data_IF_712107967057
#
_entry.id   IF_712107967057
#
_cell.length_a   1.000
_cell.length_b   1.000
_cell.length_c   1.000
_cell.angle_alpha   90.00
_cell.angle_beta   90.00
_cell.angle_gamma   90.00
#
_symmetry.space_group_name_H-M   'P 1'
#
loop_
_entity.id
_entity.type
_entity.pdbx_description
1 polymer ?
#
# COMPACT_ATOMS: atom_id res chain seq x y z
N UNK A 1 -38.74 -35.95 -6.57
CA UNK A 1 -37.67 -36.55 -6.42
C UNK A 1 -36.27 -35.64 -6.45
N UNK A 2 -35.89 -35.28 -5.46
CA UNK A 2 -34.51 -34.01 -5.12
C UNK A 2 -33.34 -34.55 -6.20
N UNK A 3 -32.68 -33.62 -6.67
CA UNK A 3 -31.51 -33.53 -7.63
C UNK A 3 -30.15 -34.26 -6.59
N UNK A 4 -29.53 -35.09 -6.64
CA UNK A 4 -28.76 -35.79 -5.70
C UNK A 4 -27.42 -34.88 -5.70
N UNK A 5 -26.93 -34.83 -4.42
CA UNK A 5 -25.54 -33.85 -4.10
C UNK A 5 -24.37 -33.65 -4.96
N UNK A 6 -23.77 -33.24 -5.46
CA UNK A 6 -22.32 -33.91 -6.37
C UNK A 6 -21.24 -33.91 -5.84
N UNK A 7 -21.74 -33.57 -4.21
CA UNK A 7 -20.28 -33.68 -3.89
C UNK A 7 -20.80 -34.05 -2.11
N UNK A 8 -20.19 -35.25 -1.51
CA UNK A 8 -20.83 -36.27 -0.40
C UNK A 8 -19.70 -35.00 0.90
N UNK A 9 -18.57 -35.09 0.26
CA UNK A 9 -18.00 -34.35 1.51
C UNK A 9 -17.49 -32.94 0.90
N UNK A 10 -17.43 -31.86 1.98
CA UNK A 10 -16.35 -30.53 1.79
C UNK A 10 -15.02 -30.99 1.40
N UNK A 11 -14.08 -31.98 2.15
CA UNK A 11 -13.28 -32.37 1.15
C UNK A 11 -13.16 -32.73 -0.41
N UNK A 12 -14.31 -33.10 -0.95
CA UNK A 12 -14.04 -33.78 -2.49
C UNK A 12 -14.48 -32.38 -2.91
N UNK A 13 -15.35 -31.49 -2.40
CA UNK A 13 -15.60 -30.26 -3.52
C UNK A 13 -14.20 -29.17 -3.29
N UNK A 14 -13.31 -29.17 -2.34
CA UNK A 14 -12.14 -28.67 -2.69
C UNK A 14 -11.01 -29.61 -2.92
N UNK A 15 -11.03 -31.26 -3.24
CA UNK A 15 -10.34 -32.08 -4.12
C UNK A 15 -10.77 -31.51 -5.49
N UNK A 16 -12.08 -31.21 -6.47
CA UNK A 16 -12.41 -31.39 -7.31
C UNK A 16 -12.20 -29.83 -7.61
N UNK A 17 -12.33 -28.79 -7.12
CA UNK A 17 -11.74 -27.60 -7.01
C UNK A 17 -10.09 -27.46 -7.73
N UNK A 18 -9.44 -28.07 -6.77
CA UNK A 18 -7.50 -28.22 -6.82
C UNK A 18 -7.75 -28.95 -8.46
N UNK A 19 -8.22 -30.18 -8.57
CA UNK A 19 -7.82 -30.62 -9.95
C UNK A 19 -8.58 -29.93 -11.51
N UNK A 20 -9.36 -29.40 -10.96
CA UNK A 20 -10.15 -28.24 -12.27
C UNK A 20 -9.42 -27.30 -12.49
N UNK A 21 -8.67 -26.40 -11.24
CA UNK A 21 -7.78 -25.51 -11.41
C UNK A 21 -6.43 -26.01 -12.33
N UNK A 22 -5.90 -27.14 -11.70
CA UNK A 22 -4.79 -27.59 -12.55
C UNK A 22 -4.91 -27.98 -13.80
N UNK A 23 -6.12 -28.50 -13.83
CA UNK A 23 -6.57 -28.89 -15.74
C UNK A 23 -6.38 -27.71 -16.79
N UNK A 24 -6.95 -26.39 -15.56
CA UNK A 24 -7.25 -24.98 -16.29
C UNK A 24 -6.38 -24.92 -16.70
N UNK A 25 -5.56 -24.82 -15.75
CA UNK A 25 -3.63 -23.72 -16.24
C UNK A 25 -3.34 -24.95 -16.81
N UNK A 26 -3.17 -26.07 -17.25
CA UNK A 26 -2.66 -27.21 -17.93
C UNK A 26 -3.29 -26.93 -19.49
N UNK A 27 -4.38 -26.66 -19.36
CA UNK A 27 -4.42 -26.24 -20.95
C UNK A 27 -4.29 -24.12 -21.58
N UNK A 28 -4.32 -23.63 -20.37
CA UNK A 28 -4.33 -21.82 -20.62
C UNK A 28 -2.85 -21.64 -20.38
N UNK A 29 -1.76 -22.89 -20.15
CA UNK A 29 -0.47 -22.71 -20.28
C UNK A 29 0.45 -21.67 -20.72
N UNK A 30 -0.14 -22.06 -22.21
CA UNK A 30 0.99 -21.12 -23.55
C UNK A 30 0.12 -19.74 -23.60
N UNK A 31 -1.29 -19.33 -23.77
CA UNK A 31 -1.76 -18.18 -23.27
C UNK A 31 -1.57 -17.64 -21.93
N UNK A 32 -1.78 -17.66 -21.03
CA UNK A 32 -0.87 -17.11 -19.53
C UNK A 32 0.40 -16.84 -20.20
N UNK A 33 1.12 -17.71 -20.62
CA UNK A 33 2.49 -17.14 -20.48
C UNK A 33 3.00 -16.19 -21.74
N UNK A 34 2.14 -16.33 -22.37
CA UNK A 34 2.13 -15.44 -23.68
C UNK A 34 1.83 -13.78 -22.99
N UNK A 35 0.34 -13.77 -22.69
CA UNK A 35 -0.19 -12.68 -22.08
C UNK A 35 0.93 -12.12 -21.25
N UNK A 36 1.62 -12.71 -20.37
CA UNK A 36 2.23 -12.41 -19.35
C UNK A 36 3.91 -11.98 -20.32
N UNK A 37 4.65 -12.95 -21.15
CA UNK A 37 5.45 -12.42 -22.11
C UNK A 37 5.33 -10.74 -22.99
N UNK A 38 3.75 -10.54 -23.12
CA UNK A 38 3.65 -9.43 -23.72
C UNK A 38 3.79 -8.46 -22.76
N UNK A 39 3.29 -8.50 -21.37
CA UNK A 39 2.81 -7.63 -20.31
C UNK A 39 4.60 -7.24 -20.07
N UNK A 40 5.74 -7.95 -19.81
CA UNK A 40 7.16 -8.09 -19.94
C UNK A 40 7.56 -7.27 -20.71
N UNK A 41 7.31 -7.03 -21.88
CA UNK A 41 7.81 -6.27 -23.12
C UNK A 41 7.44 -5.09 -23.66
N UNK A 42 5.32 -4.77 -23.02
CA UNK A 42 5.33 -3.40 -22.83
C UNK A 42 5.68 -2.49 -21.86
N UNK A 43 6.12 -3.32 -21.10
CA UNK A 43 6.60 -2.54 -18.98
C UNK A 43 8.21 -2.28 -19.86
N UNK A 44 8.85 -3.23 -20.46
CA UNK A 44 10.17 -3.32 -20.71
C UNK A 44 10.26 -1.84 -22.15
N UNK A 45 9.84 -1.78 -22.90
CA UNK A 45 9.49 -1.19 -24.38
C UNK A 45 9.24 0.96 -23.01
N UNK A 46 8.28 0.80 -22.58
CA UNK A 46 8.09 2.06 -21.99
C UNK A 46 9.47 2.87 -21.24
N UNK A 47 10.72 1.78 -20.67
CA UNK A 47 11.09 2.36 -20.04
C UNK A 47 12.72 2.73 -20.89
N UNK A 48 12.82 2.19 -22.25
CA UNK A 48 13.50 2.84 -23.57
C UNK A 48 13.17 3.87 -24.59
N UNK A 49 11.39 4.27 -24.68
CA UNK A 49 11.09 5.22 -25.24
C UNK A 49 11.38 6.19 -24.28
N UNK A 50 11.56 6.39 -23.30
CA UNK A 50 11.53 7.81 -22.91
C UNK A 50 13.01 8.69 -23.14
N UNK A 51 14.03 8.20 -23.80
CA UNK A 51 15.19 8.75 -24.35
C UNK A 51 14.80 9.28 -25.66
N UNK A 52 13.62 9.12 -26.63
CA UNK A 52 13.83 9.31 -28.13
C UNK A 52 12.20 9.45 -28.48
N UNK A 53 11.46 10.44 -28.09
CA UNK A 53 10.39 10.94 -28.79
C UNK A 53 10.16 12.36 -28.54
N UNK A 54 11.02 12.70 -28.24
CA UNK A 54 10.41 14.42 -28.97
C UNK A 54 10.69 14.08 -30.70
N UNK A 55 9.52 14.57 -31.29
CA UNK A 55 9.30 14.95 -33.06
C UNK A 55 8.04 13.24 -33.33
N UNK A 56 6.89 14.29 -34.01
CA UNK A 56 5.41 13.94 -34.80
C UNK A 56 4.74 13.48 -34.09
N UNK A 57 3.80 13.97 -34.62
CA UNK A 57 2.19 14.21 -34.64
C UNK A 57 1.28 12.88 -35.44
N UNK A 58 0.58 12.83 -34.84
CA UNK A 58 -0.87 12.27 -35.64
C UNK A 58 -1.48 10.63 -36.18
N UNK A 59 -2.29 9.85 -35.63
CA UNK A 59 -3.58 10.19 -36.00
C UNK A 59 -4.07 8.55 -35.29
N UNK A 60 -5.36 8.91 -34.76
CA UNK A 60 -6.11 7.95 -34.22
C UNK A 60 -6.86 6.83 -35.26
N UNK A 61 -7.72 5.44 -35.44
CA UNK A 61 -8.62 5.51 -34.41
C UNK A 61 -9.06 4.30 -34.07
N UNK A 62 -10.05 3.81 -33.22
CA UNK A 62 -10.45 2.62 -32.44
C UNK A 62 -11.76 2.12 -32.86
N UNK A 63 -12.83 1.27 -31.87
CA UNK A 63 -12.58 -0.14 -31.51
C UNK A 63 -13.60 -0.88 -31.75
N UNK A 64 -14.17 -2.29 -31.26
CA UNK A 64 -15.11 -2.54 -29.72
C UNK A 64 -14.34 -3.35 -29.00
N UNK A 65 -14.79 -3.68 -27.64
CA UNK A 65 -15.91 -3.53 -26.88
C UNK A 65 -16.13 -4.91 -26.04
N UNK A 66 -16.63 -4.96 -24.55
CA UNK A 66 -17.70 -5.80 -24.04
C UNK A 66 -17.10 -5.73 -22.84
N UNK A 67 -17.48 -5.26 -21.49
CA UNK A 67 -18.59 -5.28 -20.46
C UNK A 67 -18.75 -6.31 -19.32
N UNK A 68 -19.02 -6.46 -18.37
CA UNK A 68 -19.82 -6.62 -17.43
C UNK A 68 -18.57 -7.81 -16.17
N UNK A 69 -18.92 -6.71 -15.15
CA UNK A 69 -19.77 -6.82 -13.76
C UNK A 69 -20.13 -8.54 -13.00
N UNK A 70 -19.38 -8.65 -11.65
CA UNK A 70 -20.47 -8.52 -10.46
C UNK A 70 -19.04 -8.09 -9.46
N UNK A 71 -19.62 -7.54 -8.27
CA UNK A 71 -20.31 -7.73 -7.26
C UNK A 71 -19.95 -8.93 -5.87
N UNK A 72 -19.12 -7.88 -4.69
CA UNK A 72 -18.89 -8.91 -3.66
C UNK A 72 -19.31 -8.81 -2.54
N UNK A 73 -20.29 -10.05 -2.06
CA UNK A 73 -21.09 -9.79 -0.87
C UNK A 73 -19.82 -9.93 0.36
N UNK A 74 -19.43 -9.41 1.76
CA UNK A 74 -18.65 -10.02 2.50
C UNK A 74 -19.41 -10.96 3.54
N UNK A 75 -18.57 -11.35 4.22
CA UNK A 75 -18.60 -11.77 5.59
C UNK A 75 -17.25 -12.38 6.48
N UNK A 76 -16.83 -11.56 7.57
CA UNK A 76 -16.66 -12.00 9.00
C UNK A 76 -15.85 -13.17 9.00
N UNK A 77 -14.28 -12.74 8.96
CA UNK A 77 -13.17 -13.53 10.09
C UNK A 77 -13.48 -13.62 11.33
N UNK A 78 -13.85 -14.98 11.79
CA UNK A 78 -13.52 -15.16 13.49
C UNK A 78 -12.38 -15.34 13.73
N UNK A 79 -11.06 -14.80 14.42
CA UNK A 79 -9.95 -15.30 15.08
C UNK A 79 -10.20 -16.37 15.90
N UNK A 80 -9.76 -17.22 15.52
CA UNK A 80 -9.07 -18.94 16.21
C UNK A 80 -7.78 -18.64 16.74
N UNK A 81 -7.70 -18.16 18.08
CA UNK A 81 -6.63 -18.52 18.83
C UNK A 81 -6.16 -20.00 18.74
N UNK A 82 -5.04 -20.20 18.66
CA UNK A 82 -4.24 -21.92 18.55
C UNK A 82 -3.77 -21.36 19.98
N UNK A 83 -3.67 -21.81 21.21
CA UNK A 83 -3.06 -21.92 22.22
C UNK A 83 -2.09 -22.90 22.05
N UNK A 84 -0.76 -23.10 22.01
CA UNK A 84 0.51 -23.92 22.28
C UNK A 84 0.55 -24.16 23.37
N UNK A 85 0.51 -25.20 24.02
CA UNK A 85 0.88 -25.47 25.66
C UNK A 85 1.66 -26.12 25.47
N UNK A 86 3.42 -25.90 25.24
CA UNK A 86 4.02 -26.49 25.54
C UNK A 86 4.95 -26.72 27.38
N UNK A 87 4.52 -28.41 27.44
CA UNK A 87 4.51 -28.75 28.98
C UNK A 87 6.22 -29.14 29.32
N UNK A 88 6.87 -28.03 29.66
CA UNK A 88 8.34 -27.90 30.06
C UNK A 88 8.39 -29.02 31.27
N UNK A 89 9.20 -30.21 31.32
CA UNK A 89 9.21 -30.91 32.36
C UNK A 89 10.56 -30.22 33.02
N UNK A 90 10.47 -29.81 34.38
CA UNK A 90 11.12 -29.12 35.18
C UNK A 90 12.29 -29.92 35.70
N UNK A 91 13.55 -30.08 35.03
CA UNK A 91 14.55 -30.74 35.13
C UNK A 91 15.49 -29.85 36.59
N UNK A 92 15.65 -30.47 37.40
CA UNK A 92 16.73 -29.72 38.70
C UNK A 92 17.73 -30.33 38.76
N UNK A 93 18.19 -29.42 37.90
CA UNK A 93 19.87 -29.82 37.65
C UNK A 93 20.86 -29.09 39.54
N UNK A 94 21.24 -30.57 40.13
CA UNK A 94 21.78 -30.45 41.53
C UNK A 94 23.13 -30.73 41.07
N UNK A 95 24.22 -29.15 40.32
CA UNK A 95 25.70 -29.64 40.28
C UNK A 95 25.99 -28.19 41.27
N UNK A 96 26.41 -28.92 42.21
CA UNK A 96 27.09 -27.54 43.41
C UNK A 96 28.86 -27.50 43.16
N UNK A 97 28.67 -26.73 42.45
CA UNK A 97 30.04 -26.14 42.13
C UNK A 97 30.27 -25.26 42.86
N UNK A 98 31.61 -25.25 43.74
CA UNK A 98 32.14 -24.39 44.74
C UNK A 98 32.40 -22.86 43.93
N UNK A 99 31.80 -22.35 44.06
CA UNK A 99 32.36 -20.76 43.57
C UNK A 99 33.42 -20.16 44.12
N UNK A 100 34.45 -20.33 43.72
CA UNK A 100 35.85 -19.44 44.14
C UNK A 100 35.91 -17.91 43.67
N UNK A 101 35.31 -17.10 45.07
CA UNK A 101 35.36 -15.82 44.57
C UNK A 101 36.58 -15.34 44.00
N UNK A 102 36.32 -14.60 42.31
CA UNK A 102 36.94 -13.96 41.70
C UNK A 102 37.41 -13.07 42.25
N UNK A 103 38.47 -11.60 42.76
CA UNK A 103 38.64 -10.43 43.34
C UNK A 103 37.74 -9.22 41.93
N UNK A 104 36.83 -8.92 42.22
CA UNK A 104 36.19 -7.74 41.52
C UNK A 104 37.44 -6.62 41.06
N UNK A 105 37.84 -7.07 39.66
CA UNK A 105 38.00 -6.38 38.72
C UNK A 105 36.86 -5.00 38.11
N UNK A 106 36.87 -4.15 38.92
CA UNK A 106 36.18 -2.79 38.35
C UNK A 106 36.64 -2.51 37.37
N UNK A 107 35.88 -3.03 36.44
CA UNK A 107 35.19 -2.67 34.70
C UNK A 107 35.00 -1.17 34.87
N UNK A 108 35.50 -0.26 34.07
CA UNK A 108 35.26 1.10 33.77
C UNK A 108 33.98 0.62 33.19
N UNK A 109 32.52 1.54 33.88
CA UNK A 109 31.35 1.75 33.66
C UNK A 109 31.38 2.80 32.67
N UNK A 110 31.34 2.23 30.84
CA UNK A 110 31.22 2.55 29.76
C UNK A 110 29.58 3.30 29.94
N UNK A 111 29.51 4.21 29.83
CA UNK A 111 28.25 5.07 29.96
C UNK A 111 27.46 4.41 28.92
N UNK A 112 26.44 4.18 29.07
CA UNK A 112 25.27 3.70 27.91
C UNK A 112 24.82 4.54 26.56
N UNK A 113 24.78 3.68 25.32
CA UNK A 113 24.98 4.81 24.51
C UNK A 113 23.53 5.82 24.30
N UNK A 114 23.89 6.72 23.90
CA UNK A 114 23.03 7.49 24.04
C UNK A 114 21.17 7.53 23.35
N UNK A 115 20.27 7.54 23.73
CA UNK A 115 18.98 7.23 23.07
C UNK A 115 18.91 7.53 21.23
N UNK A 116 18.69 6.99 20.25
CA UNK A 116 18.58 7.21 18.98
C UNK A 116 17.34 8.08 18.40
N UNK A 117 16.43 7.41 19.40
CA UNK A 117 15.46 7.81 19.01
C UNK A 117 14.63 9.26 18.77
N UNK A 118 15.30 10.14 19.54
CA UNK A 118 14.30 11.80 19.70
C UNK A 118 14.99 11.91 18.48
N UNK A 119 16.31 12.16 17.41
CA UNK A 119 16.70 12.16 16.12
C UNK A 119 15.58 11.45 15.14
N UNK A 120 15.15 10.53 15.59
CA UNK A 120 14.27 9.94 13.96
C UNK A 120 12.92 10.53 14.50
N UNK A 121 12.36 11.15 15.75
CA UNK A 121 11.07 12.15 15.70
C UNK A 121 11.38 13.41 14.97
N UNK A 122 12.51 14.00 15.74
CA UNK A 122 13.12 15.05 15.28
C UNK A 122 13.18 15.03 13.25
N UNK A 123 14.08 14.17 12.80
CA UNK A 123 13.58 13.94 11.67
C UNK A 123 12.40 13.50 10.70
N UNK A 124 11.47 12.69 11.63
CA UNK A 124 10.23 12.56 10.69
C UNK A 124 9.75 13.77 11.46
N UNK A 125 9.29 14.65 12.10
CA UNK A 125 8.70 16.08 12.26
C UNK A 125 9.39 16.84 11.28
N UNK A 126 10.73 16.89 10.27
CA UNK A 126 11.04 17.81 9.39
C UNK A 126 9.82 17.57 8.20
N UNK A 127 10.02 15.88 7.75
CA UNK A 127 9.09 15.90 6.77
C UNK A 127 7.69 15.99 6.82
N UNK A 128 6.93 15.68 7.93
CA UNK A 128 5.29 16.44 8.50
C UNK A 128 5.40 17.90 8.13
N UNK A 129 6.02 18.40 8.48
CA UNK A 129 5.95 19.93 8.59
C UNK A 129 6.12 20.70 7.15
N UNK A 130 7.40 19.80 6.02
CA UNK A 130 7.19 19.74 4.58
C UNK A 130 5.83 19.46 4.20
N UNK A 131 5.30 18.26 4.81
CA UNK A 131 4.11 18.06 4.00
C UNK A 131 2.86 18.48 4.54
N UNK A 132 2.79 19.45 5.57
CA UNK A 132 1.92 20.42 5.99
C UNK A 132 2.19 21.95 5.00
N UNK A 133 3.25 22.22 4.87
CA UNK A 133 3.64 23.10 3.83
C UNK A 133 3.53 22.95 2.27
N UNK A 134 3.54 21.92 2.13
CA UNK A 134 2.96 21.48 0.65
C UNK A 134 1.45 21.48 0.44
N UNK A 135 0.60 21.14 1.75
CA UNK A 135 -0.77 21.60 1.80
C UNK A 135 -0.88 23.23 1.84
N UNK A 136 -0.11 23.86 1.99
CA UNK A 136 -0.20 25.42 2.10
C UNK A 136 -1.38 25.56 3.40
N UNK A 137 -1.31 24.78 4.22
CA UNK A 137 -1.90 25.01 5.61
C UNK A 137 -3.56 24.38 5.18
N UNK A 138 -3.51 23.80 4.27
CA UNK A 138 -5.23 23.30 3.80
C UNK A 138 -4.98 21.62 4.60
N UNK A 139 -5.72 21.41 5.21
CA UNK A 139 -6.62 20.05 5.56
C UNK A 139 -6.51 19.38 4.01
N UNK A 140 -5.75 17.62 3.96
CA UNK A 140 -5.69 17.29 2.84
C UNK A 140 -7.05 17.04 2.14
N UNK A 141 -8.34 17.18 2.85
CA UNK A 141 -9.80 16.74 2.22
C UNK A 141 -9.98 18.39 1.20
N UNK A 142 -9.13 19.46 1.62
CA UNK A 142 -9.64 21.02 1.04
C UNK A 142 -8.74 20.98 -0.14
N UNK A 143 -7.57 20.16 0.46
CA UNK A 143 -6.02 19.96 -0.86
C UNK A 143 -6.49 19.68 -1.80
N UNK A 144 -7.58 18.32 -1.40
CA UNK A 144 -7.84 17.56 -3.04
C UNK A 144 -9.22 17.98 -3.51
N UNK A 145 -10.07 19.28 -2.92
CA UNK A 145 -11.11 20.04 -3.80
C UNK A 145 -10.54 21.01 -4.16
N UNK A 146 -9.13 21.54 -3.86
CA UNK A 146 -8.46 22.53 -4.69
C UNK A 146 -8.00 22.30 -5.43
N UNK A 147 -7.26 20.67 -6.07
CA UNK A 147 -6.86 20.45 -7.05
C UNK A 147 -8.08 20.11 -8.12
N UNK A 148 -9.08 19.50 -7.57
CA UNK A 148 -10.67 18.79 -8.30
C UNK A 148 -10.80 20.55 -8.74
N UNK A 149 -11.20 21.50 -8.26
CA UNK A 149 -11.72 22.71 -8.53
C UNK A 149 -10.72 23.22 -9.96
N UNK A 150 -9.19 23.00 -9.81
CA UNK A 150 -8.27 23.23 -10.78
C UNK A 150 -8.40 22.78 -12.07
N UNK A 151 -8.87 21.16 -11.83
CA UNK A 151 -9.50 20.78 -13.08
C UNK A 151 -10.55 20.27 -13.95
N UNK A 152 -11.59 21.15 -13.44
CA UNK A 152 -12.49 21.60 -13.61
C UNK A 152 -12.72 22.48 -14.52
N UNK A 153 -11.94 23.51 -13.95
CA UNK A 153 -12.21 24.83 -14.57
C UNK A 153 -12.28 25.60 -15.81
N UNK A 154 -13.41 25.25 -16.56
CA UNK A 154 -13.88 25.37 -17.52
C UNK A 154 -13.36 26.66 -18.38
N UNK A 155 -12.68 27.85 -17.79
CA UNK A 155 -11.96 28.60 -18.45
C UNK A 155 -10.66 28.70 -18.77
N UNK A 156 -10.04 27.83 -18.73
CA UNK A 156 -8.30 27.77 -18.88
C UNK A 156 -8.33 26.45 -19.87
N UNK A 157 -7.25 26.70 -20.42
CA UNK A 157 -6.65 25.82 -21.42
C UNK A 157 -5.99 24.51 -21.15
N UNK A 158 -6.46 24.12 -19.60
CA UNK A 158 -5.96 22.96 -18.58
C UNK A 158 -6.74 22.28 -17.90
N UNK A 159 -8.39 22.41 -18.72
CA UNK A 159 -9.26 21.92 -18.32
C UNK A 159 -8.55 20.09 -18.63
N UNK A 160 -9.32 19.18 -17.91
CA UNK A 160 -8.75 17.66 -17.76
C UNK A 160 -6.89 17.48 -17.95
N UNK A 161 -6.21 18.55 -17.44
CA UNK A 161 -4.82 18.63 -17.60
C UNK A 161 -4.76 17.21 -16.15
N UNK A 162 -4.32 16.11 -16.39
CA UNK A 162 -3.64 15.34 -15.53
C UNK A 162 -2.46 15.35 -14.72
N UNK A 163 -1.69 16.23 -15.31
CA UNK A 163 -0.46 17.05 -14.65
C UNK A 163 -0.82 17.57 -13.07
N UNK A 164 -2.19 18.17 -13.37
CA UNK A 164 -2.30 18.57 -12.13
C UNK A 164 -2.47 18.03 -11.04
N UNK A 165 -2.60 16.32 -11.39
CA UNK A 165 -2.12 15.10 -10.15
C UNK A 165 -0.74 14.26 -10.13
N UNK A 166 0.15 14.35 -11.11
CA UNK A 166 0.88 13.82 -11.16
C UNK A 166 2.45 14.61 -10.07
N UNK A 167 2.26 15.68 -10.76
CA UNK A 167 3.53 17.02 -9.82
C UNK A 167 3.38 16.66 -8.25
N UNK A 168 1.77 16.51 -7.55
CA UNK A 168 1.96 16.28 -6.55
C UNK A 168 1.75 14.91 -5.76
N UNK A 169 1.57 14.43 -6.73
CA UNK A 169 2.08 12.54 -6.46
C UNK A 169 3.55 12.51 -6.83
N UNK A 170 3.97 12.64 -7.30
CA UNK A 170 5.63 12.64 -7.01
C UNK A 170 6.54 13.42 -6.16
N UNK A 171 5.70 14.53 -5.59
CA UNK A 171 6.65 15.08 -4.25
C UNK A 171 5.64 14.21 -3.17
N UNK A 172 4.88 13.53 -3.33
CA UNK A 172 4.04 12.77 -2.23
C UNK A 172 5.09 11.59 -2.14
N UNK A 173 5.12 11.31 -3.43
CA UNK A 173 6.21 9.69 -2.79
C UNK A 173 7.20 9.91 -2.69
N UNK A 174 7.68 10.89 -2.62
CA UNK A 174 9.60 11.34 -2.19
C UNK A 174 9.12 11.16 -0.84
N UNK A 175 8.49 12.28 -0.33
CA UNK A 175 8.23 11.88 1.33
C UNK A 175 8.02 11.09 1.59
N UNK A 176 6.91 9.82 1.77
CA UNK A 176 6.62 8.85 1.82
C UNK A 176 8.02 7.57 1.69
N UNK A 177 8.82 7.92 1.15
CA UNK A 177 10.16 7.26 0.99
C UNK A 177 11.01 7.30 2.25
N UNK A 178 11.23 8.99 1.80
CA UNK A 178 11.90 9.71 2.91
C UNK A 178 11.55 9.38 4.58
N UNK A 179 10.18 9.19 4.72
CA UNK A 179 9.89 8.84 5.98
C UNK A 179 9.54 7.30 6.30
N UNK A 180 9.18 6.56 5.31
CA UNK A 180 9.42 4.84 5.67
C UNK A 180 10.86 4.68 5.84
N UNK A 181 11.81 5.44 5.19
CA UNK A 181 13.12 5.50 6.02
C UNK A 181 14.21 5.64 6.94
N UNK A 182 12.98 6.70 7.79
CA UNK A 182 13.35 7.27 9.27
C UNK A 182 12.51 6.11 9.98
N UNK A 183 11.41 5.52 9.90
CA UNK A 183 10.49 4.78 10.36
C UNK A 183 11.38 3.29 9.94
N UNK A 184 12.08 2.37 9.08
CA UNK A 184 12.69 1.65 9.31
C UNK A 184 13.76 1.77 10.11
N UNK A 185 14.96 2.69 9.88
CA UNK A 185 15.50 2.94 11.04
C UNK A 185 15.36 3.01 12.56
N UNK A 186 14.03 3.63 12.76
CA UNK A 186 13.98 3.63 14.35
C UNK A 186 13.57 2.41 14.32
N UNK A 187 12.37 1.87 13.89
CA UNK A 187 12.41 0.16 13.93
C UNK A 187 13.45 -0.69 14.40
N UNK A 188 14.84 -0.64 13.75
CA UNK A 188 15.91 -1.47 13.58
C UNK A 188 16.94 -1.06 15.02
N UNK A 189 16.47 0.04 15.22
CA UNK A 189 16.58 0.71 16.70
C UNK A 189 16.66 0.20 17.74
N UNK A 190 15.28 0.75 17.99
CA UNK A 190 14.33 0.58 19.39
C UNK A 190 13.56 -0.78 19.04
N UNK A 191 13.04 -1.49 17.73
CA UNK A 191 12.22 -2.28 17.94
C UNK A 191 10.42 -2.27 17.89
N UNK A 192 9.69 -2.90 17.92
CA UNK A 192 8.25 -2.49 17.58
C UNK A 192 7.96 -1.86 19.36
N UNK A 193 8.12 -0.41 19.50
CA UNK A 193 7.55 0.57 21.00
C UNK A 193 6.69 1.01 20.28
N UNK A 194 6.06 1.71 21.66
CA UNK A 194 5.00 2.60 21.59
C UNK A 194 5.47 4.01 20.65
N UNK A 195 6.26 4.56 21.05
CA UNK A 195 6.95 5.24 20.37
C UNK A 195 7.65 5.14 18.58
N UNK A 196 7.74 3.59 18.48
CA UNK A 196 7.61 3.69 16.83
C UNK A 196 5.96 3.53 16.60
N UNK A 197 5.05 3.35 17.16
CA UNK A 197 3.93 2.66 16.87
C UNK A 197 3.30 4.22 16.62
N UNK A 198 3.80 5.49 17.20
CA UNK A 198 3.00 6.69 17.08
C UNK A 198 3.85 7.38 16.00
N UNK A 199 5.03 7.06 15.33
CA UNK A 199 5.71 7.56 14.04
C UNK A 199 5.42 6.94 13.20
N UNK A 200 4.81 5.57 13.51
CA UNK A 200 4.13 5.19 11.87
C UNK A 200 2.93 5.52 11.77
N UNK A 201 2.11 5.88 13.26
CA UNK A 201 1.00 6.46 12.64
C UNK A 201 0.79 7.78 12.15
N UNK A 202 2.09 8.64 12.79
CA UNK A 202 2.19 10.23 12.40
C UNK A 202 2.36 10.12 10.69
N UNK A 203 2.88 9.24 9.99
CA UNK A 203 3.12 9.07 8.60
C UNK A 203 1.79 8.65 7.67
N UNK A 204 0.97 8.12 8.41
CA UNK A 204 -0.19 7.85 7.53
C UNK A 204 -0.57 8.74 6.88
N UNK A 205 -0.76 10.06 7.33
CA UNK A 205 -1.36 10.99 6.91
C UNK A 205 -1.10 11.30 5.43
N UNK A 206 0.56 10.83 5.19
CA UNK A 206 0.95 11.46 3.97
C UNK A 206 0.37 10.23 2.48
N UNK A 207 0.59 8.90 3.07
CA UNK A 207 0.05 7.78 2.62
C UNK A 207 -1.71 7.68 2.39
N UNK A 208 -2.09 8.23 3.05
CA UNK A 208 -3.85 8.39 3.30
C UNK A 208 -4.09 9.37 1.78
N UNK A 209 -3.17 10.54 1.77
CA UNK A 209 -3.45 11.52 -0.07
C UNK A 209 -3.18 11.11 -0.51
N UNK A 210 -1.74 10.31 -0.83
CA UNK A 210 -1.52 9.75 -2.21
C UNK A 210 -2.27 8.45 -2.18
N UNK A 211 -3.17 7.85 -1.90
CA UNK A 211 -4.32 7.11 -1.81
C UNK A 211 -5.41 7.80 -2.57
N UNK A 212 -5.89 9.10 -1.82
CA UNK A 212 -6.66 9.65 -2.36
C UNK A 212 -6.66 10.42 -3.82
N UNK A 213 -5.50 10.61 -4.29
CA UNK A 213 -5.07 11.18 -5.17
C UNK A 213 -4.60 10.03 -6.42
N UNK A 214 -4.35 9.48 -6.16
CA UNK A 214 -4.43 7.75 -6.97
C UNK A 214 -5.71 7.93 -7.52
N UNK A 215 -6.60 7.46 -6.51
CA UNK A 215 -7.73 6.81 -6.80
C UNK A 215 -8.37 8.10 -7.73
N UNK A 216 -8.06 9.30 -7.64
CA UNK A 216 -8.51 10.25 -8.49
C UNK A 216 -7.91 10.92 -10.38
N UNK A 217 -6.66 10.64 -9.62
CA UNK A 217 -6.21 10.05 -10.98
C UNK A 217 -6.21 9.16 -12.14
N UNK A 218 -6.44 7.72 -11.47
CA UNK A 218 -6.84 7.03 -12.20
C UNK A 218 -8.21 7.16 -12.93
N UNK A 219 -9.11 7.82 -12.40
CA UNK A 219 -10.31 8.12 -12.32
C UNK A 219 -10.38 8.98 -13.40
N UNK A 220 -9.42 10.04 -13.50
CA UNK A 220 -9.35 11.29 -14.22
C UNK A 220 -7.97 10.70 -16.13
N UNK A 221 -7.24 9.67 -16.09
CA UNK A 221 -6.98 9.07 -16.66
C UNK A 221 -7.78 9.26 -18.02
N UNK A 222 -8.87 8.83 -17.81
CA UNK A 222 -10.05 8.41 -19.12
C UNK A 222 -10.86 9.73 -19.57
N UNK A 223 -10.57 10.95 -18.84
CA UNK A 223 -10.73 12.06 -18.87
C UNK A 223 -12.18 13.05 -18.55
N UNK A 224 -12.26 14.08 -17.84
CA UNK A 224 -12.92 14.40 -17.25
C UNK A 224 -14.32 14.11 -16.85
N UNK A 225 -15.15 13.74 -17.63
CA UNK A 225 -16.59 13.15 -17.26
C UNK A 225 -16.78 12.24 -16.45
N UNK A 226 -15.78 10.81 -16.75
CA UNK A 226 -15.52 9.77 -15.78
C UNK A 226 -15.35 10.42 -14.24
N UNK A 227 -14.59 11.05 -14.01
CA UNK A 227 -13.89 12.03 -12.69
C UNK A 227 -15.25 12.67 -12.13
N UNK A 228 -15.95 13.67 -12.62
CA UNK A 228 -17.31 14.08 -12.77
C UNK A 228 -18.44 13.02 -11.79
N UNK A 229 -18.42 12.42 -13.01
CA UNK A 229 -19.63 10.69 -12.56
C UNK A 229 -19.14 10.76 -11.18
N UNK A 230 -17.68 10.09 -11.05
CA UNK A 230 -17.35 9.68 -9.90
C UNK A 230 -17.42 10.21 -8.73
N UNK A 231 -17.12 11.55 -8.88
CA UNK A 231 -17.37 13.07 -7.70
C UNK A 231 -18.95 12.99 -7.26
N UNK A 232 -19.65 13.09 -8.40
CA UNK A 232 -21.00 13.38 -8.23
C UNK A 232 -21.81 12.09 -7.12
N UNK A 233 -21.24 11.05 -7.42
CA UNK A 233 -21.91 9.70 -7.11
C UNK A 233 -21.29 9.57 -5.62
N UNK A 234 -20.42 10.42 -5.20
CA UNK A 234 -19.45 10.01 -4.31
C UNK A 234 -18.87 8.91 -4.21
N UNK A 235 -18.28 8.31 -4.92
CA UNK A 235 -17.34 6.84 -5.34
C UNK A 235 -15.86 7.15 -5.28
N UNK A 236 -15.02 7.96 -4.78
CA UNK A 236 -13.85 8.87 -4.92
C UNK A 236 -13.54 8.02 -3.38
N UNK A 237 -12.29 7.80 -2.81
CA UNK A 237 -11.85 7.49 -1.88
C UNK A 237 -12.23 8.05 -0.51
N UNK A 238 -11.38 9.50 -0.99
CA UNK A 238 -11.62 10.50 0.21
C UNK A 238 -12.93 10.80 0.64
N UNK A 239 -14.23 10.58 -0.71
CA UNK A 239 -15.43 10.70 -0.09
C UNK A 239 -16.04 9.71 0.37
N UNK A 240 -15.54 8.61 0.97
CA UNK A 240 -15.83 7.44 1.50
C UNK A 240 -15.40 7.15 2.71
N UNK A 241 -14.51 7.55 3.30
CA UNK A 241 -14.05 7.58 4.04
C UNK A 241 -14.67 8.79 4.99
N UNK A 242 -15.27 9.76 4.50
CA UNK A 242 -16.04 11.21 5.07
C UNK A 242 -17.42 10.68 5.55
N UNK A 243 -17.63 9.45 5.16
CA UNK A 243 -18.97 8.77 5.70
C UNK A 243 -18.99 8.14 6.91
N UNK A 244 -17.89 7.40 7.04
CA UNK A 244 -17.78 6.17 7.52
C UNK A 244 -17.05 6.41 9.43
N UNK A 245 -17.18 8.03 9.50
CA UNK A 245 -16.73 8.14 10.79
C UNK A 245 -18.49 9.12 11.01
#
# INVERSE_FOLDING_TARGET
MGCPKKYHTQEDKLQAVRENSKRYYAKHRRDISARRKVAYQTQSSRCVSERQETFRITSQPTPPKVQNTSQSTGHKDTHSTNKFITRLKKIRNTNQYKVIPVPAVTVPTVPPPPDPFPRFNAEALKILQEFEDFLVGKAPSDYVKFLLRCYFKDSSRQQGEIGLFVEPLDVLYQMKEAYGSISTKALQADGPSDRQKKLDCAGKKIGMLIWWLEDIWRTAIDGPYGLCVAYNRNTLAWQREAKDV
#
